data_IF_035451508374
#
_entry.id   IF_035451508374
#
_cell.length_a   1.000
_cell.length_b   1.000
_cell.length_c   1.000
_cell.angle_alpha   90.00
_cell.angle_beta   90.00
_cell.angle_gamma   90.00
#
_symmetry.space_group_name_H-M   'P 1'
#
loop_
_entity.id
_entity.type
_entity.pdbx_description
1 polymer ?
#
# COMPACT_ATOMS: atom_id res chain seq x y z
N UNK A 1 -7.39 29.61 -0.12
CA UNK A 1 -7.53 27.83 0.51
C UNK A 1 -7.82 27.74 1.57
N UNK A 2 -9.16 27.13 2.04
CA UNK A 2 -9.22 27.21 3.65
C UNK A 2 -7.96 26.58 3.91
N UNK A 3 -7.84 26.83 5.80
CA UNK A 3 -6.79 25.88 6.87
C UNK A 3 -6.62 24.51 6.48
N UNK A 4 -8.38 24.29 6.70
CA UNK A 4 -9.34 22.69 6.23
C UNK A 4 -8.41 22.25 4.81
N UNK A 5 -8.42 22.92 3.93
CA UNK A 5 -8.25 22.35 2.27
C UNK A 5 -6.56 22.01 2.35
N UNK A 6 -5.91 23.33 3.23
CA UNK A 6 -4.49 22.98 3.01
C UNK A 6 -4.05 21.75 4.36
N UNK A 7 -4.41 21.82 5.33
CA UNK A 7 -4.16 20.41 5.82
C UNK A 7 -4.44 19.15 5.27
N UNK A 8 -5.36 19.44 4.30
CA UNK A 8 -6.23 17.50 3.63
C UNK A 8 -5.01 17.31 2.60
N UNK A 9 -4.25 18.43 1.83
CA UNK A 9 -3.23 18.24 1.03
C UNK A 9 -1.86 17.84 1.70
N UNK A 10 -1.32 18.48 2.30
CA UNK A 10 -0.14 17.88 3.40
C UNK A 10 -0.29 16.94 3.51
N UNK A 11 -1.52 16.26 4.30
CA UNK A 11 -1.44 14.60 4.09
C UNK A 11 -1.20 13.95 2.81
N UNK A 12 -1.91 14.73 1.73
CA UNK A 12 -2.14 13.71 0.85
C UNK A 12 -0.93 13.28 0.37
N UNK A 13 0.38 14.63 0.25
CA UNK A 13 1.79 14.66 -0.37
C UNK A 13 2.04 13.48 1.01
N UNK A 14 2.38 13.88 1.98
CA UNK A 14 2.84 12.97 2.92
C UNK A 14 2.66 11.04 2.68
N UNK A 15 1.39 10.97 2.20
CA UNK A 15 1.15 9.43 1.85
C UNK A 15 1.67 9.41 0.28
N UNK A 16 1.41 10.28 -0.38
CA UNK A 16 2.45 9.90 -1.56
C UNK A 16 3.59 9.53 -1.69
N UNK A 17 4.48 10.15 -0.83
CA UNK A 17 5.98 9.85 -0.48
C UNK A 17 6.11 8.87 0.15
N UNK A 18 5.60 8.11 0.77
CA UNK A 18 4.78 6.65 1.53
C UNK A 18 4.53 5.97 0.54
N UNK A 19 4.79 6.41 -0.31
CA UNK A 19 3.95 5.05 -1.85
C UNK A 19 2.70 4.52 -1.99
N UNK A 20 1.78 5.55 -0.85
CA UNK A 20 0.51 4.76 -1.03
C UNK A 20 -0.47 5.17 -2.05
N UNK A 21 -1.11 4.33 -2.40
CA UNK A 21 -2.32 5.23 -3.90
C UNK A 21 -3.18 5.71 -2.45
N UNK A 22 -3.66 7.47 -2.89
CA UNK A 22 -4.32 7.57 -1.94
C UNK A 22 -5.58 8.57 -3.10
N UNK A 23 -6.93 7.47 -2.67
CA UNK A 23 -8.26 8.02 -3.24
C UNK A 23 -8.83 9.34 -2.36
N UNK A 24 -9.46 10.51 -3.16
CA UNK A 24 -9.74 11.22 -2.39
C UNK A 24 -11.65 11.01 -2.93
N UNK A 25 -12.30 10.77 -1.74
CA UNK A 25 -13.61 10.99 -1.83
C UNK A 25 -14.12 12.37 -1.11
N UNK A 26 -15.36 13.01 -1.33
CA UNK A 26 -16.14 13.61 -0.93
C UNK A 26 -16.47 13.70 0.72
N UNK A 27 -16.09 12.70 1.52
CA UNK A 27 -16.09 12.40 2.79
C UNK A 27 -15.01 11.86 3.47
N UNK A 28 -14.01 11.36 2.90
CA UNK A 28 -12.46 10.90 3.39
C UNK A 28 -11.43 10.56 2.18
N UNK A 29 -10.16 10.67 2.96
CA UNK A 29 -9.20 9.63 2.71
C UNK A 29 -9.07 8.54 2.38
N UNK A 30 -9.38 7.71 1.02
CA UNK A 30 -8.73 5.91 1.10
C UNK A 30 -7.31 5.76 1.25
N UNK A 31 -6.88 5.37 1.92
CA UNK A 31 -5.56 4.58 1.75
C UNK A 31 -5.40 3.24 1.60
N UNK A 32 -4.37 2.86 -0.12
CA UNK A 32 -4.08 1.94 -0.70
C UNK A 32 -2.94 1.72 -0.52
N UNK A 33 -2.18 0.28 -0.22
CA UNK A 33 -0.77 -0.23 -0.39
C UNK A 33 -0.74 -0.18 -2.12
N UNK A 34 0.26 0.85 -2.45
CA UNK A 34 0.79 0.62 -4.21
C UNK A 34 0.82 -1.22 -4.59
N UNK A 35 0.23 -1.65 -4.90
CA UNK A 35 0.09 -3.30 -5.54
C UNK A 35 1.38 -3.42 -6.32
N UNK A 36 2.49 -3.78 -5.52
CA UNK A 36 3.53 -4.18 -6.65
C UNK A 36 3.18 -5.68 -7.22
N UNK A 37 2.35 -5.40 -8.43
CA UNK A 37 2.22 -6.64 -9.15
C UNK A 37 3.18 -7.07 -10.70
N UNK A 38 3.83 -8.15 -9.97
CA UNK A 38 4.91 -8.36 -11.37
C UNK A 38 5.08 -9.91 -10.82
N UNK A 39 5.09 -10.56 -12.25
CA UNK A 39 5.37 -11.96 -12.35
C UNK A 39 6.73 -12.58 -11.60
N UNK A 40 7.24 -11.83 -11.40
CA UNK A 40 8.63 -12.48 -10.20
C UNK A 40 8.15 -12.32 -9.03
N UNK A 41 6.99 -11.73 -8.76
CA UNK A 41 6.47 -11.68 -6.71
C UNK A 41 5.98 -12.99 -6.73
N UNK A 42 4.59 -13.16 -8.21
CA UNK A 42 4.24 -14.63 -7.85
C UNK A 42 4.82 -16.03 -7.63
N UNK A 43 5.96 -15.91 -8.97
CA UNK A 43 6.82 -17.41 -8.70
C UNK A 43 7.57 -17.09 -7.14
N UNK A 44 8.12 -15.96 -6.93
CA UNK A 44 8.32 -16.23 -5.30
C UNK A 44 7.30 -16.56 -4.52
N UNK A 45 6.22 -16.33 -4.84
CA UNK A 45 5.02 -16.56 -3.64
C UNK A 45 4.47 -18.16 -3.70
N UNK A 46 4.77 -18.47 -5.10
CA UNK A 46 4.77 -20.03 -5.29
C UNK A 46 6.07 -20.82 -4.27
N UNK A 47 7.09 -20.39 -4.37
CA UNK A 47 8.27 -21.10 -4.12
C UNK A 47 8.52 -21.10 -2.49
N UNK A 48 7.55 -19.80 -1.98
CA UNK A 48 7.74 -19.79 -0.91
C UNK A 48 6.75 -20.68 -0.16
N UNK A 49 5.60 -21.28 -0.50
CA UNK A 49 4.51 -22.43 -0.58
C UNK A 49 5.50 -23.43 -0.23
N UNK A 50 6.51 -24.24 -1.08
CA UNK A 50 7.23 -24.97 -1.20
C UNK A 50 8.26 -25.49 0.00
N UNK A 51 8.64 -24.20 0.75
CA UNK A 51 10.19 -23.88 0.99
C UNK A 51 9.59 -24.33 2.51
N UNK A 52 9.72 -25.41 2.93
CA UNK A 52 9.73 -26.20 4.20
C UNK A 52 9.93 -25.01 5.61
N UNK A 53 11.34 -24.52 5.29
CA UNK A 53 11.46 -23.43 6.09
C UNK A 53 10.57 -22.24 6.81
N UNK A 54 9.85 -22.19 5.77
CA UNK A 54 8.50 -20.87 5.98
C UNK A 54 7.32 -20.99 6.10
N UNK A 55 7.18 -22.82 6.18
CA UNK A 55 6.01 -23.33 6.51
C UNK A 55 6.17 -23.46 8.15
N UNK A 56 7.02 -23.17 8.91
CA UNK A 56 7.07 -22.84 9.80
C UNK A 56 6.34 -21.66 10.81
N UNK A 57 5.91 -20.35 10.06
CA UNK A 57 5.59 -19.23 10.00
C UNK A 57 4.16 -18.94 9.25
N UNK A 58 3.81 -20.07 8.57
CA UNK A 58 1.97 -19.84 8.09
C UNK A 58 1.20 -19.94 9.38
N UNK A 59 1.31 -19.56 10.26
CA UNK A 59 -0.05 -19.69 11.40
C UNK A 59 -0.91 -18.95 11.04
#
# INVERSE_FOLDING_TARGET
>A
MSSLMAKELELIEEFKDLGLVCELTTRSVKLGMLKLTSPFLEEVMEKQKMDARLMKYKT
#
